data_IF_038307063634
#
_entry.id   IF_038307063634
#
_cell.length_a   1.000
_cell.length_b   1.000
_cell.length_c   1.000
_cell.angle_alpha   90.00
_cell.angle_beta   90.00
_cell.angle_gamma   90.00
#
_symmetry.space_group_name_H-M   'P 1'
#
loop_
_entity.id
_entity.type
_entity.pdbx_description
1 polymer ?
#
# COMPACT_ATOMS: atom_id res chain seq x y z
N UNK A 1 27.54 -19.99 12.03
CA UNK A 1 26.38 -18.91 11.98
C UNK A 1 26.06 -18.60 13.30
N UNK A 2 26.32 -17.35 14.27
CA UNK A 2 26.17 -16.75 15.35
C UNK A 2 24.64 -16.80 15.74
N UNK A 3 24.27 -17.74 17.04
CA UNK A 3 23.31 -17.67 17.58
C UNK A 3 22.89 -16.80 18.11
N UNK A 4 23.41 -16.13 18.78
CA UNK A 4 22.97 -14.84 19.74
C UNK A 4 22.23 -13.58 18.95
N UNK A 5 22.73 -13.20 17.44
CA UNK A 5 21.94 -12.28 16.85
C UNK A 5 21.26 -12.64 16.18
N UNK A 6 20.74 -14.11 15.63
CA UNK A 6 19.29 -14.81 15.55
C UNK A 6 18.43 -14.59 16.67
N UNK A 7 18.28 -14.79 17.61
CA UNK A 7 17.72 -14.80 18.97
C UNK A 7 17.11 -13.24 18.78
N UNK A 8 18.06 -12.67 19.08
CA UNK A 8 17.40 -10.92 18.96
C UNK A 8 17.06 -10.69 18.13
N UNK A 9 17.69 -10.93 16.44
CA UNK A 9 16.57 -10.46 15.66
C UNK A 9 15.38 -10.76 15.52
N UNK A 10 15.08 -12.53 15.97
CA UNK A 10 13.77 -12.85 16.06
C UNK A 10 13.01 -11.88 17.40
N UNK A 11 13.56 -11.92 18.32
CA UNK A 11 12.81 -10.85 19.31
C UNK A 11 12.36 -9.44 19.21
N UNK A 12 13.17 -8.63 18.71
CA UNK A 12 12.99 -7.25 18.28
C UNK A 12 11.66 -7.15 16.91
N UNK A 13 11.99 -8.05 15.94
CA UNK A 13 11.07 -8.58 14.91
C UNK A 13 9.33 -8.76 15.60
N UNK A 14 9.79 -9.69 16.32
CA UNK A 14 8.51 -9.85 16.92
C UNK A 14 7.75 -8.57 18.12
N UNK A 15 8.70 -8.56 19.06
CA UNK A 15 7.68 -7.45 19.69
C UNK A 15 7.51 -6.19 19.04
N UNK A 16 8.13 -6.07 17.69
CA UNK A 16 7.41 -4.65 17.20
C UNK A 16 6.12 -5.07 16.66
N UNK A 17 6.05 -6.27 15.92
CA UNK A 17 4.97 -6.67 15.41
C UNK A 17 3.55 -7.01 15.96
N UNK A 18 3.76 -7.30 17.65
CA UNK A 18 3.21 -7.24 18.35
C UNK A 18 2.88 -5.80 18.74
N UNK A 19 3.21 -5.13 18.81
CA UNK A 19 3.19 -3.97 19.65
C UNK A 19 2.36 -3.20 18.67
N UNK A 20 2.77 -2.83 17.54
CA UNK A 20 2.02 -2.42 16.41
C UNK A 20 0.46 -2.66 16.11
N UNK A 21 0.26 -4.15 15.89
CA UNK A 21 -1.02 -5.01 16.18
C UNK A 21 -1.84 -4.47 17.22
N UNK A 22 -1.31 -4.54 18.18
CA UNK A 22 -1.90 -4.02 19.78
C UNK A 22 -2.48 -2.77 19.55
N UNK A 23 -1.82 -1.73 18.76
CA UNK A 23 -2.50 0.06 18.84
C UNK A 23 -2.82 -0.41 17.19
N UNK A 24 -3.06 -1.29 16.35
CA UNK A 24 -4.06 -0.75 15.43
C UNK A 24 -5.33 -1.05 15.82
N UNK A 25 -6.46 0.22 15.38
CA UNK A 25 -7.58 0.38 15.21
C UNK A 25 -8.63 0.08 14.18
N UNK A 26 -8.21 -0.36 13.05
CA UNK A 26 -9.08 -0.02 11.81
C UNK A 26 -9.46 -2.07 12.33
N UNK A 27 -10.62 -2.50 11.52
CA UNK A 27 -11.14 -3.38 11.42
C UNK A 27 -10.55 -4.49 9.98
N UNK A 28 -9.49 -5.42 10.62
CA UNK A 28 -8.93 -6.73 10.04
C UNK A 28 -9.75 -7.27 9.65
N UNK A 29 -10.26 -7.87 8.75
CA UNK A 29 -10.49 -9.02 7.47
C UNK A 29 -9.83 -9.80 7.04
N UNK A 30 -9.55 -10.90 7.34
CA UNK A 30 -8.45 -11.88 7.21
C UNK A 30 -7.22 -12.16 7.75
N UNK A 31 -5.93 -12.50 7.27
CA UNK A 31 -5.21 -12.86 8.22
C UNK A 31 -3.82 -12.14 7.51
N UNK A 32 -3.25 -11.15 8.27
CA UNK A 32 -2.04 -10.43 7.83
C UNK A 32 -0.89 -11.53 8.56
N UNK A 33 -0.12 -12.19 7.22
CA UNK A 33 1.47 -12.34 7.48
C UNK A 33 2.32 -11.05 7.23
N UNK A 34 2.71 -11.01 8.46
CA UNK A 34 4.07 -9.70 9.00
C UNK A 34 5.51 -9.96 9.37
N UNK A 35 6.32 -10.15 7.99
CA UNK A 35 7.41 -9.54 8.09
C UNK A 35 8.24 -8.72 8.61
N UNK A 36 7.58 -7.41 8.48
CA UNK A 36 7.51 -6.37 8.82
C UNK A 36 6.22 -5.52 9.61
N UNK A 37 6.35 -5.30 10.63
CA UNK A 37 5.20 -4.40 11.23
C UNK A 37 4.22 -4.02 10.69
N UNK A 38 3.12 -4.04 10.80
CA UNK A 38 1.71 -3.74 10.15
C UNK A 38 0.97 -2.74 10.95
N UNK A 39 0.73 -1.57 10.85
CA UNK A 39 -0.11 -0.70 11.18
C UNK A 39 -1.60 -0.73 10.76
N UNK A 40 -2.78 -1.20 11.25
CA UNK A 40 -4.17 -0.85 10.85
C UNK A 40 -4.73 0.29 11.79
N UNK A 41 -4.98 1.59 11.01
CA UNK A 41 -5.10 2.56 11.67
C UNK A 41 -6.62 3.06 10.92
N UNK A 42 -7.75 3.36 12.04
CA UNK A 42 -8.79 4.09 11.22
C UNK A 42 -9.89 3.73 11.71
N UNK A 43 -10.94 4.26 11.21
CA UNK A 43 -12.80 3.53 11.90
C UNK A 43 -13.46 2.84 10.36
N UNK A 44 -12.26 2.22 9.68
CA UNK A 44 -13.11 1.43 8.05
C UNK A 44 -12.13 0.20 8.65
N UNK A 45 -12.63 -0.41 7.34
CA UNK A 45 -11.86 -1.88 6.91
C UNK A 45 -10.09 -2.01 5.92
N UNK A 46 -9.75 -2.92 6.64
CA UNK A 46 -8.87 -3.87 5.90
C UNK A 46 -9.32 -5.21 5.51
N UNK A 47 -9.10 -5.34 4.33
CA UNK A 47 -9.54 -7.00 3.98
C UNK A 47 -8.57 -7.37 3.01
N UNK A 48 -7.86 -8.48 3.82
CA UNK A 48 -6.23 -9.21 3.52
C UNK A 48 -7.02 -10.33 3.12
N UNK A 49 -6.64 -11.01 2.03
CA UNK A 49 -6.92 -12.41 1.40
C UNK A 49 -5.79 -13.15 1.80
N UNK A 50 -5.88 -14.40 0.89
CA UNK A 50 -5.02 -15.70 1.53
C UNK A 50 -3.40 -15.18 1.14
N UNK A 51 -2.57 -15.84 1.93
CA UNK A 51 -1.05 -15.82 1.70
C UNK A 51 -0.73 -14.24 0.98
N UNK A 52 -1.40 -13.35 1.76
CA UNK A 52 -0.77 -12.03 1.44
C UNK A 52 0.81 -11.82 2.32
N UNK A 53 1.72 -11.25 2.47
CA UNK A 53 2.87 -11.08 2.63
C UNK A 53 3.41 -9.58 3.17
N UNK A 54 3.48 -9.70 3.78
CA UNK A 54 3.90 -8.23 4.82
C UNK A 54 5.46 -7.86 4.81
N UNK A 55 5.96 -7.01 4.17
CA UNK A 55 7.67 -6.33 4.28
C UNK A 55 8.62 -7.66 3.80
N UNK A 56 9.76 -7.10 3.49
CA UNK A 56 10.98 -8.29 3.27
C UNK A 56 12.07 -8.09 3.95
N UNK A 57 12.60 -8.81 4.31
CA UNK A 57 13.79 -8.88 5.43
C UNK A 57 15.15 -8.37 5.10
N UNK A 58 15.07 -8.56 3.75
CA UNK A 58 16.79 -8.17 3.32
C UNK A 58 16.69 -6.56 2.46
N UNK A 59 15.70 -6.16 3.12
CA UNK A 59 15.64 -4.67 2.74
C UNK A 59 16.20 -3.86 3.57
N UNK A 60 16.95 -2.58 3.23
CA UNK A 60 17.36 -1.86 3.85
C UNK A 60 16.65 -0.86 5.11
N UNK A 61 15.40 -0.93 4.57
CA UNK A 61 14.30 -0.71 6.00
C UNK A 61 13.44 -1.00 6.48
N UNK A 62 14.16 -2.55 6.62
CA UNK A 62 13.19 -3.56 7.07
C UNK A 62 13.12 -3.12 9.13
N UNK A 63 14.40 -2.51 9.59
CA UNK A 63 14.14 -2.73 11.48
C UNK A 63 14.02 -1.31 11.48
N UNK A 64 13.54 -0.40 10.65
CA UNK A 64 13.38 1.17 11.07
C UNK A 64 11.38 1.40 10.23
N UNK A 65 11.17 0.82 9.62
CA UNK A 65 9.56 1.18 9.00
C UNK A 65 8.53 0.53 9.22
N UNK A 66 7.59 0.14 8.57
CA UNK A 66 6.39 -0.55 8.82
C UNK A 66 5.74 -0.16 8.06
N UNK A 67 4.53 -1.07 7.32
CA UNK A 67 3.35 -0.74 6.52
C UNK A 67 2.24 -0.18 7.21
N UNK A 68 1.71 0.74 6.74
CA UNK A 68 0.38 1.82 7.39
C UNK A 68 -0.50 1.53 6.51
N UNK A 69 -1.40 1.01 6.77
CA UNK A 69 -3.08 0.73 6.38
C UNK A 69 -4.17 1.20 7.00
N UNK A 70 -4.15 2.58 6.39
CA UNK A 70 -5.29 3.55 7.02
C UNK A 70 -6.77 3.82 6.68
N UNK A 71 -7.15 3.14 6.67
CA UNK A 71 -8.86 3.88 6.51
C UNK A 71 -9.60 4.30 6.86
N UNK A 72 -9.40 6.02 6.84
CA UNK A 72 -9.97 6.76 8.02
C UNK A 72 -11.12 6.89 8.58
N UNK A 73 -12.38 6.52 7.51
CA UNK A 73 -13.52 7.03 7.83
C UNK A 73 -14.39 5.58 7.71
N UNK A 74 -15.60 5.44 8.03
CA UNK A 74 -16.36 4.18 8.25
C UNK A 74 -16.71 3.64 6.50
N UNK A 75 -16.69 4.18 5.81
CA UNK A 75 -16.79 3.64 4.42
C UNK A 75 -15.61 3.30 4.20
N UNK A 76 -14.69 3.59 4.51
CA UNK A 76 -13.19 3.69 3.56
C UNK A 76 -13.10 2.16 3.60
N UNK A 77 -12.34 1.74 2.75
CA UNK A 77 -12.10 0.14 2.73
C UNK A 77 -10.57 -0.01 1.76
N UNK A 78 -9.94 -0.43 2.38
CA UNK A 78 -8.53 -1.14 1.69
C UNK A 78 -8.34 -2.42 1.34
N UNK A 79 -8.78 -3.02 0.70
CA UNK A 79 -8.39 -4.60 -0.20
C UNK A 79 -7.49 -4.98 -0.55
N UNK A 80 -6.50 -5.99 0.02
CA UNK A 80 -5.20 -6.94 -1.28
C UNK A 80 -5.77 -8.13 -1.23
N UNK A 81 -5.95 -8.77 -2.58
CA UNK A 81 -6.25 -9.86 -2.99
C UNK A 81 -5.39 -10.80 -2.67
N UNK A 82 -5.25 -12.12 -3.09
CA UNK A 82 -4.56 -13.31 -2.87
C UNK A 82 -3.18 -13.43 -3.33
N UNK A 83 -2.51 -14.00 -2.67
CA UNK A 83 -1.07 -13.98 -3.32
C UNK A 83 0.22 -12.88 -3.11
N UNK A 84 -0.59 -11.46 -2.74
CA UNK A 84 0.72 -10.38 -3.01
C UNK A 84 1.24 -10.58 -2.20
N UNK A 85 2.26 -9.36 -2.58
CA UNK A 85 3.83 -9.64 -1.87
C UNK A 85 3.74 -7.96 -1.50
N UNK A 86 3.70 -7.24 -0.49
CA UNK A 86 3.94 -5.72 -0.19
C UNK A 86 5.22 -5.95 0.89
N UNK A 87 6.46 -5.20 0.05
CA UNK A 87 7.30 -4.77 0.82
C UNK A 87 7.54 -3.81 1.86
N UNK A 88 8.63 -3.09 2.26
CA UNK A 88 8.51 -2.37 3.86
C UNK A 88 7.78 -1.00 3.51
N UNK A 89 7.87 -0.29 4.12
CA UNK A 89 7.32 1.44 4.08
C UNK A 89 6.23 1.46 2.75
N UNK A 90 5.59 0.69 3.09
CA UNK A 90 4.17 0.56 1.99
C UNK A 90 3.36 1.51 2.85
N UNK A 91 2.60 2.35 2.31
CA UNK A 91 1.40 3.29 2.83
C UNK A 91 0.47 3.05 2.48
N UNK A 92 -0.79 2.69 2.71
CA UNK A 92 -2.23 2.80 1.92
C UNK A 92 -3.34 4.06 2.78
N UNK A 93 -3.74 5.15 1.96
CA UNK A 93 -4.69 6.05 2.89
C UNK A 93 -5.88 6.09 2.02
N UNK A 94 -7.01 5.54 2.70
CA UNK A 94 -8.26 5.46 2.27
C UNK A 94 -9.37 6.75 2.84
N UNK A 95 -9.76 7.40 2.28
CA UNK A 95 -10.76 8.54 2.91
C UNK A 95 -12.11 8.00 2.27
N UNK A 96 -12.14 7.96 1.57
CA UNK A 96 -13.92 7.84 0.20
C UNK A 96 -13.58 6.49 0.06
N UNK A 97 -13.91 6.32 -1.46
CA UNK A 97 -14.36 5.08 -2.01
C UNK A 97 -13.47 3.86 -1.95
N UNK A 98 -12.09 4.36 -1.42
CA UNK A 98 -11.19 2.80 -1.16
C UNK A 98 -10.00 2.99 -2.48
N UNK A 99 -9.64 1.94 -1.74
CA UNK A 99 -8.43 0.90 -2.54
C UNK A 99 -8.78 -0.71 -2.48
N UNK A 100 -8.24 -1.10 -4.03
CA UNK A 100 -8.33 -2.00 -4.44
C UNK A 100 -6.74 -2.83 -4.75
N UNK A 101 -6.31 -3.48 -4.33
CA UNK A 101 -5.18 -4.05 -4.80
C UNK A 101 -5.11 -5.98 -5.09
N UNK A 102 -5.17 -6.28 -6.54
CA UNK A 102 -5.41 -7.44 -6.53
C UNK A 102 -5.01 -8.77 -6.34
N UNK A 103 -4.75 -9.63 -7.12
CA UNK A 103 -4.51 -10.96 -6.58
C UNK A 103 -3.08 -10.89 -7.30
N UNK A 104 -1.88 -11.62 -6.43
CA UNK A 104 -0.79 -11.48 -6.93
C UNK A 104 0.13 -10.50 -7.09
N UNK A 105 0.06 -9.36 -6.86
CA UNK A 105 0.66 -7.95 -7.02
C UNK A 105 2.06 -8.03 -6.27
N UNK A 106 2.84 -7.78 -7.12
CA UNK A 106 4.03 -7.09 -6.17
C UNK A 106 4.33 -5.51 -6.24
N UNK A 107 4.32 -5.31 -5.09
CA UNK A 107 4.52 -4.05 -4.51
C UNK A 107 5.71 -3.95 -3.79
N UNK A 108 6.84 -2.80 -4.25
CA UNK A 108 7.70 -2.11 -3.97
C UNK A 108 8.01 -1.78 -3.11
N UNK A 109 9.43 -1.26 -2.43
CA UNK A 109 9.55 -0.54 -1.31
C UNK A 109 9.20 1.39 -1.10
N UNK A 110 8.40 1.49 0.01
CA UNK A 110 8.02 2.96 -0.11
C UNK A 110 6.99 3.15 -0.94
N UNK A 111 6.30 2.41 -1.58
CA UNK A 111 5.31 2.54 -2.34
C UNK A 111 4.06 3.03 -1.52
N UNK A 112 3.22 4.19 -2.00
CA UNK A 112 1.96 5.32 -1.29
C UNK A 112 1.18 5.36 -2.74
N UNK A 113 -0.26 4.94 -1.63
CA UNK A 113 -1.38 4.61 -2.10
C UNK A 113 -2.22 5.78 -1.76
N UNK A 114 -3.34 6.48 -2.29
CA UNK A 114 -4.28 7.52 -1.68
C UNK A 114 -5.45 7.88 -2.56
N UNK A 115 -6.61 7.25 -1.81
CA UNK A 115 -7.76 7.54 -2.79
C UNK A 115 -8.05 8.83 -2.64
N UNK A 116 -7.76 10.17 -1.89
CA UNK A 116 -8.08 11.36 -1.46
C UNK A 116 -6.89 12.58 -1.56
N UNK A 117 -7.61 13.85 -2.06
CA UNK A 117 -6.74 14.66 -2.09
C UNK A 117 -6.45 15.42 -0.57
N UNK A 118 -7.08 14.53 0.45
CA UNK A 118 -7.19 14.83 1.57
C UNK A 118 -7.77 16.28 2.38
N UNK A 119 -7.60 17.51 1.03
CA UNK A 119 -7.94 18.99 1.04
C UNK A 119 -8.25 19.46 0.43
N UNK A 120 -9.36 20.32 -0.12
CA UNK A 120 -9.88 21.36 -0.64
C UNK A 120 -8.41 21.91 -1.61
N UNK A 121 -8.74 22.05 -2.98
CA UNK A 121 -7.75 22.72 -3.74
C UNK A 121 -7.65 24.04 -3.47
N UNK A 122 -9.30 24.89 -3.95
CA UNK A 122 -9.23 26.12 -3.26
C UNK A 122 -8.56 26.90 -1.86
N UNK A 123 -7.91 27.55 -2.20
CA UNK A 123 -6.92 28.53 -0.86
C UNK A 123 -8.24 28.41 0.46
N UNK A 124 -9.25 29.22 0.25
CA UNK A 124 -10.26 29.30 0.75
C UNK A 124 -10.89 28.53 1.79
N UNK A 125 -10.95 27.54 1.15
CA UNK A 125 -12.05 26.15 1.46
C UNK A 125 -10.55 24.90 2.03
N UNK A 126 -9.39 24.79 1.87
CA UNK A 126 -8.43 24.37 2.21
C UNK A 126 -8.17 23.71 3.46
N UNK A 127 -9.35 24.21 4.28
CA UNK A 127 -9.14 23.81 5.60
C UNK A 127 -10.67 23.89 5.64
N UNK A 128 -11.36 22.64 6.07
CA UNK A 128 -12.76 22.43 6.15
C UNK A 128 -13.87 22.54 4.59
N UNK A 129 -12.47 22.38 3.76
CA UNK A 129 -13.49 22.43 2.59
C UNK A 129 -14.09 20.11 2.29
N UNK A 130 -14.61 20.40 1.20
CA UNK A 130 -14.46 18.95 0.69
C UNK A 130 -13.77 18.52 -0.26
N UNK A 131 -12.58 17.66 0.23
CA UNK A 131 -11.43 16.80 -0.66
C UNK A 131 -12.04 16.26 -1.75
N UNK A 132 -11.56 16.25 -3.17
CA UNK A 132 -11.99 15.32 -4.43
C UNK A 132 -11.08 13.84 -4.07
N UNK A 133 -12.12 13.26 -3.80
CA UNK A 133 -11.64 11.52 -4.02
C UNK A 133 -12.15 10.81 -5.26
N UNK A 134 -11.31 9.58 -5.47
CA UNK A 134 -11.18 8.73 -6.56
C UNK A 134 -11.23 7.45 -5.94
N UNK A 135 -11.65 6.31 -6.60
CA UNK A 135 -11.06 4.61 -5.95
C UNK A 135 -9.80 4.82 -6.79
N UNK A 136 -8.87 3.90 -6.18
CA UNK A 136 -7.54 3.16 -6.87
C UNK A 136 -7.72 1.71 -7.11
N UNK A 137 -7.58 0.98 -7.78
CA UNK A 137 -7.71 -0.10 -8.82
C UNK A 137 -6.19 -0.58 -9.19
N UNK A 138 -5.64 -1.40 -8.61
CA UNK A 138 -4.83 -1.86 -8.99
C UNK A 138 -4.83 -3.60 -9.81
N UNK A 139 -4.91 -3.95 -10.92
CA UNK A 139 -5.67 -5.33 -10.77
C UNK A 139 -4.20 -6.17 -10.91
N UNK A 140 -4.61 -7.37 -10.91
CA UNK A 140 -4.44 -8.76 -10.51
C UNK A 140 -3.06 -8.50 -11.39
N UNK A 141 -2.04 -9.36 -11.21
CA UNK A 141 -0.51 -9.44 -11.33
C UNK A 141 0.32 -8.23 -12.52
N UNK A 142 -0.09 -7.03 -11.35
CA UNK A 142 0.87 -5.67 -11.33
C UNK A 142 2.25 -5.99 -10.80
N UNK A 143 2.91 -5.28 -10.96
CA UNK A 143 4.41 -5.11 -10.34
C UNK A 143 4.53 -3.79 -10.07
N UNK A 144 4.72 -3.06 -8.77
CA UNK A 144 4.85 -1.56 -8.55
C UNK A 144 6.45 -1.64 -8.13
N UNK A 145 7.43 -1.03 -8.81
CA UNK A 145 8.51 -0.61 -8.42
C UNK A 145 8.64 0.04 -7.42
N UNK A 146 9.86 0.41 -6.86
CA UNK A 146 10.05 1.09 -5.24
C UNK A 146 9.41 2.18 -5.27
N UNK A 147 8.91 3.36 -4.39
CA UNK A 147 8.91 4.51 -4.35
C UNK A 147 8.08 4.79 -5.58
N UNK A 148 6.81 4.33 -5.95
CA UNK A 148 5.55 4.95 -6.74
C UNK A 148 4.88 5.38 -5.62
N UNK A 149 4.07 6.42 -6.49
CA UNK A 149 2.99 6.98 -5.58
C UNK A 149 2.12 6.96 -6.54
N UNK A 150 0.69 6.42 -6.36
CA UNK A 150 -0.50 6.14 -6.84
C UNK A 150 -1.20 6.76 -6.14
N UNK A 151 -1.82 7.98 -7.12
CA UNK A 151 -3.06 9.18 -6.59
C UNK A 151 -4.43 8.50 -7.03
N UNK A 152 -5.61 9.30 -6.09
CA UNK A 152 -6.75 8.99 -6.39
C UNK A 152 -7.02 9.09 -7.89
N UNK A 153 -8.44 7.84 -8.07
CA UNK A 153 -9.19 8.11 -9.49
C UNK A 153 -8.18 6.52 -10.40
N UNK A 154 -6.65 6.42 -9.83
CA UNK A 154 -5.83 5.52 -10.58
C UNK A 154 -6.48 4.21 -10.97
N UNK A 155 -6.42 3.38 -11.63
CA UNK A 155 -6.47 2.12 -12.93
C UNK A 155 -5.11 1.93 -13.31
N UNK A 156 -4.84 0.66 -12.71
CA UNK A 156 -3.72 0.06 -13.34
C UNK A 156 -3.86 -1.67 -13.80
N UNK A 157 -3.97 -1.58 -15.23
CA UNK A 157 -4.45 -3.03 -15.54
C UNK A 157 -4.05 -3.99 -15.08
N UNK A 158 -4.27 -4.94 -15.51
CA UNK A 158 -3.28 -6.46 -15.64
C UNK A 158 -1.95 -6.61 -16.19
N UNK A 159 -1.43 -7.52 -15.44
CA UNK A 159 0.09 -8.04 -16.03
C UNK A 159 0.92 -6.58 -15.73
N UNK A 160 0.53 -5.17 -16.18
CA UNK A 160 1.69 -3.72 -15.72
C UNK A 160 2.46 -3.89 -15.28
N UNK A 161 3.23 -3.57 -15.35
CA UNK A 161 4.35 -2.95 -14.91
C UNK A 161 4.41 -1.52 -14.53
N UNK A 162 4.80 -0.59 -12.86
CA UNK A 162 4.88 0.54 -12.97
C UNK A 162 6.80 0.52 -12.71
N UNK A 163 7.24 1.33 -13.02
CA UNK A 163 8.55 1.65 -12.95
C UNK A 163 8.94 2.53 -11.86
N UNK A 164 9.74 2.44 -10.77
CA UNK A 164 10.21 3.16 -9.86
C UNK A 164 10.05 4.76 -9.66
N UNK A 165 9.87 5.40 -8.50
CA UNK A 165 10.26 6.56 -8.42
C UNK A 165 8.90 7.48 -9.64
N UNK A 166 7.98 6.79 -10.37
CA UNK A 166 6.76 7.35 -10.78
C UNK A 166 5.17 7.67 -9.89
N UNK A 167 4.91 9.17 -10.56
CA UNK A 167 4.08 9.29 -10.08
C UNK A 167 2.46 8.86 -10.79
N UNK A 168 1.44 7.92 -10.62
CA UNK A 168 0.61 7.38 -11.35
C UNK A 168 -0.95 8.10 -10.74
N UNK A 169 -0.87 8.92 -12.44
CA UNK A 169 -2.42 10.10 -11.71
C UNK A 169 -2.84 9.40 -13.29
N UNK A 170 -4.24 8.61 -13.13
CA UNK A 170 -5.14 8.07 -14.37
C UNK A 170 -4.96 6.38 -14.36
N UNK A 171 -5.88 6.36 -15.80
CA UNK A 171 -6.64 5.11 -15.98
C UNK A 171 -5.15 4.23 -17.23
N UNK A 172 -4.89 3.43 -16.87
CA UNK A 172 -3.67 2.67 -17.61
C UNK A 172 -4.12 1.15 -18.21
N UNK A 173 -3.63 0.94 -19.73
CA UNK A 173 -4.89 -0.47 -19.89
C UNK A 173 -3.92 -2.03 -19.13
N UNK A 174 -4.23 -3.31 -19.44
CA UNK A 174 -3.38 -4.27 -19.01
C UNK A 174 -2.19 -4.36 -20.33
N UNK A 175 -1.34 -5.12 -19.98
CA UNK A 175 0.08 -5.44 -20.67
C UNK A 175 0.90 -4.29 -21.01
N UNK A 176 1.25 -3.05 -19.91
CA UNK A 176 2.10 -2.28 -20.14
C UNK A 176 2.76 -2.30 -19.00
N UNK A 177 4.28 -1.21 -19.84
CA UNK A 177 5.00 -0.86 -18.42
C UNK A 177 4.55 1.10 -18.81
N UNK A 178 3.91 1.28 -17.72
CA UNK A 178 4.40 2.50 -17.34
C UNK A 178 5.22 3.36 -16.31
N UNK A 179 5.42 4.13 -16.47
CA UNK A 179 6.69 5.42 -15.97
C UNK A 179 6.28 7.22 -15.77
N UNK A 180 7.32 7.24 -14.79
CA UNK A 180 7.37 8.77 -15.15
C UNK A 180 6.59 9.62 -14.33
N UNK A 181 7.13 11.33 -14.22
CA UNK A 181 6.10 11.93 -13.26
C UNK A 181 5.62 13.33 -13.99
N UNK A 182 3.96 13.03 -14.39
CA UNK A 182 3.32 12.09 -14.18
C UNK A 182 3.52 10.53 -14.96
N UNK A 183 3.08 9.85 -14.64
CA UNK A 183 3.65 8.24 -15.53
C UNK A 183 2.60 8.24 -16.86
N UNK A 184 3.60 7.69 -17.65
CA UNK A 184 2.76 7.74 -18.75
C UNK A 184 3.07 6.03 -19.34
N UNK A 185 2.32 5.73 -20.48
CA UNK A 185 2.96 4.28 -21.25
C UNK A 185 3.97 4.48 -21.97
N UNK A 186 4.77 3.37 -21.34
CA UNK A 186 6.18 3.73 -22.18
C UNK A 186 6.14 2.74 -23.21
N UNK A 187 6.26 1.56 -23.12
CA UNK A 187 5.19 0.30 -24.16
C UNK A 187 4.44 -0.47 -23.34
N UNK A 188 3.89 -1.22 -24.42
CA UNK A 188 3.79 -2.58 -24.32
C UNK A 188 4.41 -4.06 -23.83
N UNK A 189 3.73 -5.09 -23.34
CA UNK A 189 4.23 -6.15 -22.54
C UNK A 189 4.02 -7.06 -23.77
#
# INVERSE_FOLDING_TARGET
MNLVPRIIRKFIRTSRSLFYRFISTAKVDGKIVAVTPVLCEGLGKVRVGNRVVFGFQSDADFWTSYVFLNPRTKEACISIGNGTQVCNHFTAVAEGPGIEIGENVLVGTGVTVLDSDFHEIASDKRIGGTPKMGKVVISDNVWIGDRVTILKGSSIGKNSVVAACSVVAGVFPDNVVIGGVPAKVIRNI
#
